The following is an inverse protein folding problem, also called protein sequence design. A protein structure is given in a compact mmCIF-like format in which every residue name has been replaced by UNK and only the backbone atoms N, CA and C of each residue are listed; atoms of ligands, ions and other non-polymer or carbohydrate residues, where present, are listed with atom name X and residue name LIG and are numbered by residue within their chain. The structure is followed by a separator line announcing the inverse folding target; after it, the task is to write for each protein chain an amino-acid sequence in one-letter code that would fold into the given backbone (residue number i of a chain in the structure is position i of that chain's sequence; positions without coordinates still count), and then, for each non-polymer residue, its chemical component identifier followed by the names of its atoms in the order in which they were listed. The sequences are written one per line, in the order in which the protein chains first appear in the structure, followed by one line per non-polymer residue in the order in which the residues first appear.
data_IF_327634711633
#
_entry.id   IF_327634711633
#
_cell.length_a   1.000
_cell.length_b   1.000
_cell.length_c   1.000
_cell.angle_alpha   90.00
_cell.angle_beta   90.00
_cell.angle_gamma   90.00
#
_symmetry.space_group_name_H-M   'P 1'
#
loop_
_entity.id
_entity.type
_entity.pdbx_description
1 polymer ?
#
# COMPACT_ATOMS: atom_id res chain seq x y z
N UNK A 1 9.88 6.12 -10.51
CA UNK A 1 8.76 5.48 -10.68
C UNK A 1 8.57 4.34 -9.49
N UNK A 2 7.51 3.43 -9.51
CA UNK A 2 7.22 2.96 -8.11
C UNK A 2 6.32 1.95 -8.99
N UNK A 3 6.23 0.72 -8.58
CA UNK A 3 5.43 -0.23 -8.98
C UNK A 3 4.83 -0.33 -7.35
N UNK A 4 3.28 -1.04 -7.10
CA UNK A 4 3.14 -1.34 -6.46
C UNK A 4 1.50 -2.27 -5.89
N UNK A 5 1.17 -3.14 -5.69
CA UNK A 5 0.16 -4.09 -6.07
C UNK A 5 -0.69 -4.47 -4.13
N UNK A 6 -1.75 -4.46 -4.86
CA UNK A 6 -3.03 -5.18 -3.42
C UNK A 6 -3.43 -6.01 -3.88
N UNK A 7 -3.70 -7.42 -3.61
CA UNK A 7 -4.58 -8.65 -4.25
C UNK A 7 -5.49 -8.80 -3.08
N UNK A 8 -6.35 -8.56 -2.92
CA UNK A 8 -7.37 -9.49 -2.39
C UNK A 8 -8.22 -10.98 -2.48
N UNK A 9 -8.19 -12.07 -2.13
CA UNK A 9 -8.38 -12.83 -2.11
C UNK A 9 -9.87 -13.38 -1.51
N UNK A 10 -10.24 -14.66 -1.41
CA UNK A 10 -11.56 -15.35 -0.39
C UNK A 10 -10.46 -15.90 1.01
N UNK A 11 -9.13 -15.59 1.18
CA UNK A 11 -8.57 -16.86 1.72
C UNK A 11 -7.24 -15.39 2.22
N UNK A 12 -7.15 -14.24 1.94
CA UNK A 12 -6.36 -13.33 2.06
C UNK A 12 -5.89 -12.26 1.44
N UNK A 13 -4.78 -11.38 1.79
CA UNK A 13 -4.32 -10.21 1.05
C UNK A 13 -2.96 -10.77 0.49
N UNK A 14 -2.66 -10.72 -0.58
CA UNK A 14 -1.32 -10.47 -0.98
C UNK A 14 -1.00 -8.88 -1.38
N UNK A 15 0.53 -8.61 -1.08
CA UNK A 15 1.20 -7.05 -1.17
C UNK A 15 2.65 -7.44 -1.42
N UNK A 16 2.42 -6.55 -2.61
CA UNK A 16 3.80 -6.18 -3.11
C UNK A 16 4.46 -4.83 -3.40
N UNK A 17 5.87 -4.49 -3.25
CA UNK A 17 6.20 -3.48 -4.16
C UNK A 17 7.41 -2.82 -4.32
N UNK A 18 7.94 -2.23 -5.13
CA UNK A 18 9.57 -2.34 -5.32
C UNK A 18 9.62 -1.07 -4.18
N UNK A 19 11.24 -1.26 -4.16
CA UNK A 19 12.39 -0.06 -2.87
C UNK A 19 13.17 1.04 -4.36
N UNK A 20 13.14 1.28 -4.94
CA UNK A 20 13.91 1.93 -5.49
C UNK A 20 13.45 3.41 -5.44
N UNK A 21 14.07 4.22 -5.06
CA UNK A 21 13.75 5.75 -5.59
C UNK A 21 14.96 6.32 -6.19
N UNK A 22 14.29 6.86 -6.76
CA UNK A 22 15.18 7.65 -7.81
C UNK A 22 14.87 9.38 -7.74
N UNK A 23 15.97 9.91 -7.44
CA UNK A 23 16.11 11.68 -7.71
C UNK A 23 16.55 11.67 -8.90
N UNK A 24 16.05 11.95 -9.94
CA UNK A 24 16.69 12.12 -11.75
C UNK A 24 17.19 10.75 -11.73
N UNK A 25 18.39 10.70 -12.86
CA UNK A 25 18.49 9.48 -13.38
C UNK A 25 19.56 9.08 -12.66
N UNK A 26 20.66 9.11 -12.21
CA UNK A 26 21.76 9.21 -11.27
C UNK A 26 21.55 9.27 -10.07
N UNK A 27 20.97 9.19 -9.38
CA UNK A 27 20.47 9.24 -7.90
C UNK A 27 19.39 8.35 -7.65
N UNK A 28 19.79 7.05 -7.43
CA UNK A 28 19.34 5.73 -6.91
C UNK A 28 19.48 5.46 -5.66
N UNK A 29 18.55 5.32 -5.02
CA UNK A 29 18.70 5.02 -3.11
C UNK A 29 17.34 3.85 -2.99
N UNK A 30 17.60 3.20 -1.97
CA UNK A 30 16.92 2.29 -1.31
C UNK A 30 15.90 2.29 -0.19
N UNK A 31 14.06 2.56 0.04
CA UNK A 31 13.37 3.08 0.76
C UNK A 31 12.27 1.91 0.73
N UNK A 32 12.14 1.63 1.91
CA UNK A 32 10.99 0.92 1.59
C UNK A 32 9.63 1.48 1.63
N UNK A 33 8.17 1.06 0.91
CA UNK A 33 7.22 1.84 0.29
C UNK A 33 6.56 1.30 0.78
N UNK A 34 6.73 -0.41 1.50
CA UNK A 34 5.48 -1.44 2.62
C UNK A 34 5.74 -1.02 4.01
N UNK A 35 5.16 -0.90 4.80
CA UNK A 35 4.87 -0.36 5.81
C UNK A 35 3.64 -1.43 6.49
N UNK A 36 3.98 -2.20 7.99
CA UNK A 36 3.16 -3.31 8.05
C UNK A 36 2.80 -2.95 9.75
N UNK A 37 1.55 -2.82 10.21
CA UNK A 37 1.53 -2.74 11.48
C UNK A 37 -0.03 -3.67 12.35
N UNK A 38 0.78 -4.78 12.88
CA UNK A 38 0.13 -5.65 13.63
C UNK A 38 -0.20 -5.27 15.30
N UNK A 39 -1.20 -4.55 15.31
CA UNK A 39 -1.54 -4.17 16.73
C UNK A 39 -2.52 -4.09 17.23
N UNK A 40 -2.30 -5.59 18.17
CA UNK A 40 -3.65 -6.15 19.20
C UNK A 40 -4.23 -7.03 18.26
N UNK A 41 -6.12 -6.44 18.18
CA UNK A 41 -6.61 -7.06 17.22
C UNK A 41 -6.61 -6.90 15.78
N UNK A 42 -5.74 -6.24 15.43
CA UNK A 42 -5.60 -5.92 13.62
C UNK A 42 -4.79 -5.92 13.30
N UNK A 43 -4.51 -6.10 11.89
CA UNK A 43 -3.20 -5.90 10.48
C UNK A 43 -3.46 -4.83 9.81
N UNK A 44 -2.42 -4.08 9.44
CA UNK A 44 -2.95 -3.44 8.81
C UNK A 44 -1.17 -3.01 7.58
N UNK A 45 -1.90 -3.26 6.70
CA UNK A 45 -0.77 -3.36 5.13
C UNK A 45 -0.64 -2.23 4.66
N UNK A 46 0.35 -1.17 4.27
CA UNK A 46 0.50 0.04 3.59
C UNK A 46 1.45 -0.30 2.50
N UNK A 47 0.98 -0.02 1.52
CA UNK A 47 2.10 0.40 0.35
C UNK A 47 1.80 1.88 -0.14
N UNK A 48 2.86 2.32 -0.79
CA UNK A 48 2.89 3.77 -1.07
C UNK A 48 3.59 4.46 -2.57
N UNK A 49 3.13 5.33 -3.22
CA UNK A 49 3.49 5.74 -4.40
C UNK A 49 3.39 7.12 -4.62
N UNK A 50 4.43 8.14 -5.11
CA UNK A 50 4.18 9.18 -4.66
C UNK A 50 5.35 9.82 -4.79
N UNK A 51 5.31 11.44 -3.50
CA UNK A 51 6.07 11.86 -2.93
C UNK A 51 6.21 11.29 -1.43
N UNK A 52 7.76 10.60 -1.48
CA UNK A 52 8.29 9.82 -0.42
C UNK A 52 8.60 10.91 0.81
N UNK A 53 8.86 12.29 1.49
CA UNK A 53 8.46 13.01 1.94
C UNK A 53 7.14 12.86 2.48
N UNK A 54 6.38 13.02 1.86
CA UNK A 54 4.57 13.21 2.09
C UNK A 54 4.86 11.83 2.87
N UNK A 55 5.01 10.48 2.34
CA UNK A 55 4.71 9.32 2.50
C UNK A 55 5.78 8.98 4.07
N UNK A 56 6.78 9.26 4.08
CA UNK A 56 7.31 9.36 5.23
C UNK A 56 6.67 10.26 6.57
N UNK A 57 6.29 11.57 6.18
CA UNK A 57 5.83 12.12 6.97
C UNK A 57 4.38 11.72 7.79
N UNK A 58 3.63 10.78 6.63
CA UNK A 58 2.18 10.14 7.26
C UNK A 58 2.95 8.67 8.04
N UNK A 59 3.84 8.36 7.95
CA UNK A 59 4.32 6.98 8.49
C UNK A 59 4.68 7.56 10.05
N UNK A 60 5.55 8.47 9.90
CA UNK A 60 5.69 8.95 11.09
C UNK A 60 4.86 9.72 12.17
N UNK A 61 3.53 9.77 11.47
CA UNK A 61 2.85 10.65 11.89
C UNK A 61 1.67 9.40 12.95
N UNK A 62 1.72 8.56 12.10
CA UNK A 62 0.92 6.93 12.23
C UNK A 62 1.76 6.74 13.45
N UNK A 63 3.20 6.48 13.62
CA UNK A 63 4.03 5.94 14.75
C UNK A 63 3.70 6.47 15.80
N UNK A 64 3.37 8.02 15.82
CA UNK A 64 3.39 8.91 17.12
C UNK A 64 2.03 8.36 17.11
N UNK A 65 1.29 8.36 16.70
CA UNK A 65 -0.23 8.34 17.14
C UNK A 65 -0.54 7.10 17.69
N UNK A 66 -0.09 6.39 17.28
CA UNK A 66 0.47 4.68 17.99
C UNK A 66 0.50 4.40 19.43
N UNK A 67 1.60 5.22 19.81
CA UNK A 67 2.58 5.82 21.20
C UNK A 67 1.65 6.75 21.59
N UNK A 68 1.12 7.34 21.11
CA UNK A 68 -0.17 8.58 21.88
C UNK A 68 -0.92 8.26 23.03
N UNK A 69 -1.13 8.00 24.35
CA UNK A 69 -2.09 7.66 25.17
C UNK A 69 -3.59 8.28 25.54
N UNK A 70 -3.46 9.50 24.58
CA UNK A 70 -4.31 11.02 24.94
C UNK A 70 -5.71 10.52 24.59
N UNK A 71 -5.75 8.81 23.86
CA UNK A 71 -6.89 8.78 23.39
C UNK A 71 -7.60 9.44 21.75
N UNK A 72 -6.64 9.85 21.47
CA UNK A 72 -6.47 10.25 19.84
C UNK A 72 -6.23 9.40 18.83
N UNK A 73 -7.37 9.73 17.43
CA UNK A 73 -7.85 8.22 16.85
C UNK A 73 -6.72 8.72 16.15
N UNK A 74 -5.88 7.08 16.28
CA UNK A 74 -5.04 6.47 15.71
C UNK A 74 -5.68 5.11 15.22
N UNK A 75 -4.70 4.41 14.20
CA UNK A 75 -4.88 3.09 13.98
C UNK A 75 -5.76 1.42 14.72
N UNK A 76 -5.45 2.15 16.26
CA UNK A 76 -6.04 1.45 17.19
C UNK A 76 -7.36 1.31 17.86
N UNK A 77 -7.69 3.11 17.21
CA UNK A 77 -9.11 3.19 18.01
C UNK A 77 -9.58 3.53 16.91
N UNK A 78 -9.82 3.11 15.34
CA UNK A 78 -10.97 2.48 14.37
C UNK A 78 -11.40 1.55 14.52
N UNK A 79 -12.48 1.44 14.16
CA UNK A 79 -13.67 0.41 14.30
C UNK A 79 -14.06 -0.52 13.41
N UNK A 80 -13.11 -0.14 12.13
CA UNK A 80 -13.31 -0.12 10.58
C UNK A 80 -12.71 -0.23 9.88
N UNK A 81 -12.38 -1.06 9.19
CA UNK A 81 -10.99 -0.43 8.12
C UNK A 81 -11.52 1.03 6.72
N UNK A 82 -12.74 0.92 7.00
CA UNK A 82 -13.24 2.42 6.03
C UNK A 82 -12.87 3.50 7.31
N UNK A 83 -12.84 3.42 8.52
CA UNK A 83 -11.87 4.48 9.19
C UNK A 83 -10.66 4.29 9.19
N UNK A 84 -10.23 3.16 9.11
CA UNK A 84 -8.28 3.29 8.50
C UNK A 84 -8.17 3.86 7.27
N UNK A 85 -8.59 3.97 6.23
CA UNK A 85 -8.68 4.53 5.24
C UNK A 85 -9.11 6.10 5.28
N UNK A 86 -9.90 6.44 5.78
CA UNK A 86 -10.42 7.94 6.25
C UNK A 86 -9.17 8.52 7.08
N UNK A 87 -8.63 7.64 8.29
CA UNK A 87 -7.78 8.63 8.65
C UNK A 87 -6.11 8.74 8.30
N UNK A 88 -5.90 8.13 7.10
CA UNK A 88 -4.85 7.87 6.35
C UNK A 88 -4.44 8.67 5.53
N UNK A 89 -5.96 9.03 4.88
CA UNK A 89 -6.42 9.93 3.85
C UNK A 89 -6.15 11.31 4.39
N UNK A 90 -6.81 11.55 5.81
CA UNK A 90 -6.81 12.82 6.24
C UNK A 90 -5.21 13.18 6.29
N UNK A 91 -4.31 12.11 6.75
CA UNK A 91 -2.74 12.63 7.18
C UNK A 91 -1.89 12.84 5.69
N UNK A 92 -2.49 11.81 4.87
CA UNK A 92 -1.72 12.08 3.31
C UNK A 92 -2.60 13.70 2.72
N UNK A 93 -3.61 14.18 3.20
CA UNK A 93 -4.20 15.53 2.56
C UNK A 93 -2.96 16.57 3.64
N UNK A 94 -3.28 16.18 4.72
CA UNK A 94 -2.32 17.19 5.49
C UNK A 94 -0.98 17.51 5.46
N UNK A 95 -0.36 16.23 4.62
CA UNK A 95 0.86 16.68 5.14
C UNK A 95 1.52 16.48 3.34
N UNK A 96 0.80 16.61 2.64
CA UNK A 96 0.28 17.24 1.13
C UNK A 96 0.35 18.25 0.47
N UNK A 97 -0.33 19.25 1.52
CA UNK A 97 -0.03 20.62 1.51
C UNK A 97 0.74 21.86 2.01
N UNK A 98 2.02 22.25 1.27
CA UNK A 98 3.18 22.82 2.05
C UNK A 98 2.00 24.44 3.00
N UNK A 99 2.43 24.31 4.59
CA UNK A 99 2.33 25.61 4.69
C UNK A 99 2.34 26.91 4.06
N UNK A 100 1.60 27.79 4.05
CA UNK A 100 1.96 28.71 3.47
C UNK A 100 1.83 28.69 1.47
N UNK A 101 1.79 28.08 0.90
CA UNK A 101 1.53 28.16 -0.55
C UNK A 101 -0.01 28.38 -1.01
N UNK A 102 -0.68 28.80 -1.36
CA UNK A 102 -1.71 29.38 -2.74
C UNK A 102 -2.29 28.30 -3.34
N UNK A 103 -3.56 28.13 -3.29
CA UNK A 103 -3.77 26.72 -3.21
C UNK A 103 -4.07 26.43 -4.82
N UNK A 104 -3.33 27.05 -5.68
CA UNK A 104 -2.78 26.67 -7.10
C UNK A 104 -1.44 25.34 -7.08
N UNK A 105 -0.81 25.31 -6.24
CA UNK A 105 0.20 24.86 -5.95
C UNK A 105 0.25 23.11 -5.94
N UNK A 106 1.13 22.56 -6.74
CA UNK A 106 1.18 20.84 -6.91
C UNK A 106 1.20 20.37 -5.76
N UNK A 107 -0.26 19.67 -5.26
CA UNK A 107 -0.05 18.83 -4.18
C UNK A 107 0.72 17.64 -4.22
N UNK A 108 1.84 18.16 -3.75
CA UNK A 108 2.68 16.72 -2.88
C UNK A 108 2.38 16.02 -2.50
N UNK A 109 0.65 15.56 -3.08
CA UNK A 109 0.81 14.10 -2.22
C UNK A 109 0.87 12.94 -2.53
N UNK A 110 0.73 11.32 -2.22
CA UNK A 110 0.84 10.42 -2.33
C UNK A 110 -0.28 9.36 -2.73
N UNK A 111 -0.15 8.03 -3.23
CA UNK A 111 -0.98 7.48 -3.42
C UNK A 111 -0.90 6.18 -2.76
N UNK A 112 -1.76 5.86 -1.61
CA UNK A 112 -1.61 4.59 -0.79
C UNK A 112 -2.58 3.48 -1.09
N UNK A 113 -1.88 1.89 -1.16
CA UNK A 113 -2.92 0.95 -1.27
C UNK A 113 -3.13 0.83 0.49
N UNK A 114 -3.95 -0.02 0.50
CA UNK A 114 -3.99 0.26 2.22
C UNK A 114 -4.82 -1.38 1.53
N UNK A 115 -4.68 -2.22 3.56
CA UNK A 115 -5.56 -3.39 3.33
C UNK A 115 -4.65 -4.05 4.32
N UNK A 116 -6.11 -5.46 4.93
CA UNK A 116 -5.89 -5.70 6.52
C UNK A 116 -7.25 -6.03 7.11
N UNK A 117 -6.86 -6.31 8.24
CA UNK A 117 -8.36 -6.77 8.83
C UNK A 117 -8.06 -6.93 10.33
N UNK A 118 -9.36 -6.10 10.96
CA UNK A 118 -9.68 -6.10 12.38
C UNK A 118 -10.66 -7.13 12.68
N UNK A 119 -9.85 -7.77 14.22
CA UNK A 119 -10.60 -9.01 14.52
C UNK A 119 -12.93 -8.48 14.62
N UNK A 120 -13.08 -9.77 14.31
CA UNK A 120 -14.55 -9.17 13.76
C UNK A 120 -15.33 -8.74 12.88
N UNK A 121 -14.10 -8.50 12.12
CA UNK A 121 -14.91 -7.91 10.90
C UNK A 121 -14.86 -7.90 9.64
N UNK A 122 -14.71 -7.72 7.85
CA UNK A 122 -14.08 -8.20 7.22
C UNK A 122 -13.12 -7.65 7.08
N UNK A 123 -12.20 -8.35 5.65
CA UNK A 123 -11.00 -8.38 5.66
C UNK A 123 -11.20 -6.98 4.34
N UNK A 124 -10.23 -6.09 4.33
CA UNK A 124 -10.65 -4.82 3.16
C UNK A 124 -9.37 -5.26 2.39
N UNK A 125 -9.69 -4.32 1.29
CA UNK A 125 -7.88 -3.24 0.57
C UNK A 125 -8.68 -2.02 -0.11
N UNK A 126 -8.24 -0.95 0.17
CA UNK A 126 -8.27 0.23 -0.19
C UNK A 126 -7.65 0.94 -0.66
N UNK A 127 -7.55 1.90 -2.22
CA UNK A 127 -6.69 2.85 -2.80
C UNK A 127 -7.33 3.83 -2.35
N UNK A 128 -5.97 4.72 -1.48
CA UNK A 128 -6.51 6.20 -1.20
C UNK A 128 -5.62 7.14 -2.15
N UNK A 129 -6.38 7.72 -2.47
CA UNK A 129 -5.77 9.20 -3.16
C UNK A 129 -5.24 10.85 -2.66
N UNK A 130 -4.32 11.23 -3.64
CA UNK A 130 -3.52 12.24 -2.63
C UNK A 130 -4.38 13.06 -2.36
N UNK A 131 -5.60 13.34 -2.56
CA UNK A 131 -6.56 14.21 -2.26
C UNK A 131 -7.25 14.01 -0.72
N UNK A 132 -6.99 12.44 -0.34
CA UNK A 132 -7.67 12.37 0.83
C UNK A 132 -8.91 11.02 0.73
N UNK A 133 -9.41 11.14 -0.28
CA UNK A 133 -10.73 10.23 -0.89
C UNK A 133 -10.19 8.90 -0.94
N UNK A 134 -10.89 7.77 -0.89
CA UNK A 134 -10.37 6.57 -1.24
C UNK A 134 -11.71 5.27 -2.02
N UNK A 135 -11.18 4.14 -2.38
CA UNK A 135 -11.79 3.66 -3.34
C UNK A 135 -11.74 1.92 -2.88
N UNK A 136 -12.71 1.34 -3.03
CA UNK A 136 -12.35 -0.35 -2.95
C UNK A 136 -12.07 -1.01 -4.51
N UNK A 137 -11.60 -2.11 -4.59
CA UNK A 137 -11.35 -2.49 -6.05
C UNK A 137 -12.87 -2.94 -6.24
N UNK A 138 -13.19 -3.22 -7.33
CA UNK A 138 -14.26 -3.93 -7.91
C UNK A 138 -14.36 -5.66 -7.57
N UNK A 139 -15.30 -6.32 -7.24
CA UNK A 139 -15.93 -7.27 -7.30
C UNK A 139 -15.13 -8.16 -7.95
N UNK A 140 -15.48 -7.63 -9.65
CA UNK A 140 -14.84 -8.67 -10.49
C UNK A 140 -13.10 -8.58 -10.87
N UNK A 141 -12.70 -7.82 -10.18
CA UNK A 141 -11.08 -7.29 -10.45
C UNK A 141 -10.68 -6.74 -8.71
N UNK A 142 -10.74 -8.17 -8.02
CA UNK A 142 -10.45 -7.70 -6.26
C UNK A 142 -8.43 -7.53 -6.46
N UNK A 143 -7.93 -6.43 -7.02
CA UNK A 143 -7.07 -5.74 -7.19
C UNK A 143 -6.92 -4.50 -7.07
N UNK A 144 -5.58 -3.75 -6.60
CA UNK A 144 -5.21 -2.49 -6.60
C UNK A 144 -3.55 -2.46 -7.30
N UNK A 145 -3.57 -1.16 -8.20
CA UNK A 145 -2.25 -1.01 -8.25
C UNK A 145 -1.99 0.40 -8.55
N UNK A 146 -0.36 0.50 -7.98
CA UNK A 146 -0.21 2.19 -8.00
C UNK A 146 1.37 2.49 -8.60
N UNK A 147 1.53 3.50 -9.08
CA UNK A 147 2.19 4.04 -9.77
C UNK A 147 2.62 3.64 -11.08
N UNK A 148 3.52 2.96 -11.78
CA UNK A 148 3.58 2.12 -12.94
C UNK A 148 3.01 0.99 -13.32
N UNK A 149 1.72 1.74 -14.65
CA UNK A 149 1.03 0.00 -14.62
C UNK A 149 1.16 -0.46 -15.91
N UNK A 150 1.86 -0.14 -17.23
CA UNK A 150 2.03 -0.42 -18.09
C UNK A 150 2.03 -2.20 -18.09
N UNK A 151 3.15 -2.44 -17.44
CA UNK A 151 3.96 -3.56 -17.66
C UNK A 151 3.51 -4.62 -16.65
N UNK A 152 2.81 -5.30 -15.75
CA UNK A 152 2.84 -5.36 -14.87
C UNK A 152 1.33 -6.00 -14.04
N UNK A 153 0.23 -4.42 -14.47
CA UNK A 153 -1.17 -4.38 -14.56
C UNK A 153 -1.40 -5.24 -15.80
N UNK A 154 -1.77 -5.61 -17.15
CA UNK A 154 -1.74 -6.51 -17.78
C UNK A 154 -2.16 -8.16 -17.65
N UNK A 155 -1.02 -8.62 -16.47
CA UNK A 155 -0.88 -9.55 -16.39
C UNK A 155 -1.66 -10.20 -14.89
N UNK A 156 -2.10 -9.18 -13.88
CA UNK A 156 -3.02 -8.95 -13.16
C UNK A 156 -4.35 -8.91 -13.73
N UNK A 157 -5.09 -8.48 -15.29
CA UNK A 157 -6.18 -8.20 -15.72
C UNK A 157 -6.47 -9.73 -16.46
N UNK A 158 -5.43 -10.28 -16.68
CA UNK A 158 -5.72 -12.07 -16.96
C UNK A 158 -5.78 -13.05 -16.26
N UNK A 159 -5.16 -12.79 -15.39
CA UNK A 159 -5.47 -13.64 -13.98
C UNK A 159 -5.65 -13.36 -12.99
N UNK A 160 -5.93 -11.85 -12.32
CA UNK A 160 -6.83 -11.88 -10.97
C UNK A 160 -8.21 -11.74 -11.05
N UNK A 161 -8.95 -13.17 -10.72
CA UNK A 161 -10.51 -13.40 -10.91
C UNK A 161 -10.73 -13.30 -9.17
N UNK A 162 -12.42 -13.15 -9.07
CA UNK A 162 -12.97 -13.22 -7.40
C UNK A 162 -12.60 -14.71 -7.13
N UNK A 163 -12.05 -15.49 -7.56
CA UNK A 163 -12.13 -16.87 -7.23
C UNK A 163 -10.43 -17.36 -7.13
N UNK A 164 -9.51 -16.62 -7.40
CA UNK A 164 -8.31 -16.83 -7.16
C UNK A 164 -7.38 -17.05 -6.16
N UNK A 165 -6.65 -18.23 -6.00
CA UNK A 165 -6.31 -18.79 -4.68
C UNK A 165 -5.00 -18.00 -4.21
N UNK A 166 -5.40 -17.71 -2.82
CA UNK A 166 -3.68 -16.50 -2.45
C UNK A 166 -2.13 -17.34 -2.95
N UNK A 167 -2.19 -18.93 -3.02
CA UNK A 167 -0.86 -19.00 -3.59
C UNK A 167 -0.84 -18.81 -5.43
N UNK A 168 -2.01 -18.49 -6.10
CA UNK A 168 -2.22 -18.27 -7.72
C UNK A 168 -1.54 -16.55 -7.56
N UNK A 169 -2.34 -15.39 -6.89
CA UNK A 169 -1.84 -14.43 -6.68
C UNK A 169 -1.25 -14.18 -6.25
N UNK A 170 -0.06 -14.32 -5.06
CA UNK A 170 1.28 -14.44 -4.90
C UNK A 170 2.23 -14.94 -5.89
N UNK A 171 2.27 -15.84 -6.84
CA UNK A 171 2.86 -16.26 -7.86
C UNK A 171 2.09 -14.99 -8.95
N UNK A 172 1.48 -14.60 -9.50
CA UNK A 172 0.53 -13.62 -9.90
C UNK A 172 1.25 -12.07 -9.61
N UNK A 173 1.01 -12.20 -8.76
CA UNK A 173 2.08 -11.12 -8.10
C UNK A 173 3.83 -10.38 -8.20
N UNK A 174 4.03 -11.70 -8.14
CA UNK A 174 5.69 -11.38 -8.38
C UNK A 174 5.94 -11.88 -9.93
N UNK A 175 5.39 -12.29 -10.81
CA UNK A 175 5.35 -12.06 -12.05
C UNK A 175 5.27 -11.03 -12.73
N UNK A 176 4.13 -9.94 -12.29
CA UNK A 176 4.05 -8.70 -12.32
C UNK A 176 5.31 -7.96 -11.74
N UNK A 177 5.17 -8.15 -10.84
CA UNK A 177 6.62 -7.36 -10.55
C UNK A 177 8.21 -7.27 -11.54
N UNK A 178 8.13 -9.00 -11.66
CA UNK A 178 9.45 -9.42 -12.25
C UNK A 178 8.99 -8.65 -13.96
N UNK A 179 7.95 -8.50 -14.65
CA UNK A 179 7.64 -7.73 -15.93
C UNK A 179 7.92 -5.96 -15.82
N UNK A 180 7.37 -6.05 -14.49
CA UNK A 180 7.88 -4.13 -14.65
C UNK A 180 9.17 -4.03 -14.57
N UNK A 181 9.62 -4.42 -13.50
CA UNK A 181 11.29 -4.31 -13.47
C UNK A 181 12.18 -4.93 -14.64
N UNK A 182 11.81 -5.36 -15.21
CA UNK A 182 12.78 -5.79 -17.09
C UNK A 182 12.35 -4.13 -17.86
N UNK A 183 11.36 -4.05 -17.71
CA UNK A 183 10.92 -2.78 -18.60
C UNK A 183 10.53 -1.75 -18.15
N UNK A 184 11.14 -1.15 -16.77
CA UNK A 184 10.89 -0.27 -16.28
C UNK A 184 12.16 0.05 -15.35
N UNK A 185 13.35 0.79 -15.85
CA UNK A 185 15.02 0.84 -14.85
C UNK A 185 14.19 1.82 -13.85
N UNK A 186 13.18 2.49 -13.83
CA UNK A 186 13.24 3.28 -12.71
C UNK A 186 11.96 2.40 -11.51
N UNK A 187 11.83 1.35 -11.68
CA UNK A 187 11.34 0.21 -10.68
C UNK A 187 12.39 -0.91 -10.19
N UNK A 188 12.67 -0.74 -9.49
CA UNK A 188 13.26 -2.11 -9.25
C UNK A 188 13.85 -2.79 -7.29
N UNK A 189 14.77 -3.43 -7.71
CA UNK A 189 14.83 -4.29 -6.04
C UNK A 189 15.78 -3.48 -5.06
N UNK A 190 15.51 -3.82 -4.07
CA UNK A 190 14.54 -5.17 -3.14
C UNK A 190 13.62 -4.95 -3.22
N UNK A 191 12.17 -6.37 -3.99
CA UNK A 191 11.05 -6.35 -3.17
C UNK A 191 10.61 -6.70 -2.36
N UNK A 192 9.62 -5.75 -1.24
CA UNK A 192 8.98 -5.89 -0.49
C UNK A 192 8.02 -7.03 -0.86
N UNK A 193 7.98 -7.95 -0.47
CA UNK A 193 6.23 -8.70 -0.36
C UNK A 193 5.74 -9.22 0.94
N UNK A 194 4.49 -9.35 0.41
CA UNK A 194 3.85 -10.29 2.05
C UNK A 194 2.42 -10.86 1.67
N UNK A 195 2.18 -11.80 2.54
CA UNK A 195 1.05 -12.41 2.47
C UNK A 195 0.38 -12.75 4.34
N UNK A 196 -0.92 -11.43 3.48
CA UNK A 196 -1.67 -11.69 5.37
C UNK A 196 -2.89 -12.72 4.83
N UNK A 197 -2.84 -14.13 5.70
CA UNK A 197 -4.10 -15.22 5.63
C UNK A 197 -5.66 -14.11 6.25
N UNK A 198 -6.30 -14.53 5.92
CA UNK A 198 -7.85 -13.71 6.53
C UNK A 198 -7.89 -14.77 8.03
N UNK A 199 -8.03 -13.51 9.16
CA UNK A 199 -8.55 -14.48 10.24
C UNK A 199 -7.31 -14.80 10.89
N UNK A 200 -6.16 -14.99 10.68
CA UNK A 200 -4.77 -14.86 10.92
C UNK A 200 -4.48 -14.01 11.95
N UNK A 201 -5.06 -12.84 11.81
CA UNK A 201 -4.44 -11.74 12.78
C UNK A 201 -3.28 -11.13 12.48
N UNK A 202 -2.07 -11.72 11.97
CA UNK A 202 -0.55 -11.96 11.77
C UNK A 202 -0.35 -12.04 10.52
N UNK A 203 0.48 -11.80 9.94
CA UNK A 203 1.14 -11.56 8.72
C UNK A 203 1.91 -13.13 8.57
N UNK A 204 1.11 -14.01 7.59
CA UNK A 204 2.05 -15.04 7.33
C UNK A 204 3.14 -15.28 6.57
N UNK A 205 3.59 -14.31 5.66
CA UNK A 205 5.13 -14.62 5.24
C UNK A 205 5.32 -12.97 5.01
N UNK A 206 6.44 -12.46 5.26
CA UNK A 206 6.81 -11.06 5.12
C UNK A 206 8.36 -11.71 4.31
N UNK A 207 9.24 -10.84 2.99
CA UNK A 207 9.87 -11.26 2.52
C UNK A 207 10.25 -10.09 1.85
N UNK A 208 11.71 -9.89 1.57
CA UNK A 208 12.71 -8.76 0.86
C UNK A 208 13.29 -9.67 0.50
N UNK A 209 13.02 -9.47 -1.24
CA UNK A 209 13.28 -10.26 -2.57
C UNK A 209 14.87 -9.30 -2.77
N UNK A 210 15.84 -9.86 -3.11
CA UNK A 210 16.28 -9.36 -4.32
C UNK A 210 16.64 -10.31 -5.53
N UNK A 211 16.00 -9.89 -6.08
CA UNK A 211 15.87 -10.46 -7.98
C UNK A 211 16.90 -10.09 -9.09
#
# INVERSE_FOLDING_TARGET
MTYCIGIKTKDGIVVASDSRTNAGLDNVNIYSKMFTYDVGDRTVLIVTSGNLGTSQAVYKTIEKDLEDKSGKKNLNTCEDFDQVAKYIGALNLKHSSPKGMNTDTVLLGSTFIVGGQIKGKPMELFLIYPQGNYIKPADSKPYLVIGEVKYGKPILDRVITPDVTIGDASRCALISMDSTLKSDLTVGPPIDFVVYKKDGYKILSQKCLNI
#
